data_IF_585840933921
#
_entry.id   IF_585840933921
#
_cell.length_a   1.000
_cell.length_b   1.000
_cell.length_c   1.000
_cell.angle_alpha   90.00
_cell.angle_beta   90.00
_cell.angle_gamma   90.00
#
_symmetry.space_group_name_H-M   'P 1'
#
loop_
_entity.id
_entity.type
_entity.pdbx_description
1 polymer ?
#
# COMPACT_ATOMS: atom_id res chain seq x y z
N UNK A 1 5.88 14.37 -16.08
CA UNK A 1 5.34 14.79 -14.98
C UNK A 1 5.53 15.98 -14.69
N UNK A 2 5.11 17.36 -14.73
CA UNK A 2 4.94 18.58 -14.93
C UNK A 2 6.36 18.73 -14.05
N UNK A 3 7.36 19.70 -14.73
CA UNK A 3 8.37 20.61 -14.33
C UNK A 3 8.10 21.17 -13.10
N UNK A 4 7.44 21.28 -12.54
CA UNK A 4 7.18 21.87 -10.84
C UNK A 4 7.41 20.73 -9.98
N UNK A 5 7.50 20.91 -8.61
CA UNK A 5 7.95 20.54 -7.25
C UNK A 5 6.97 20.14 -7.35
N UNK A 6 5.85 19.59 -6.49
CA UNK A 6 4.80 19.36 -5.65
C UNK A 6 4.84 20.16 -4.63
N UNK A 7 4.24 21.45 -4.12
CA UNK A 7 4.10 22.50 -2.57
C UNK A 7 4.14 21.32 -1.38
N UNK A 8 3.99 22.30 -0.90
CA UNK A 8 3.88 21.93 0.91
C UNK A 8 2.75 21.33 1.28
N UNK A 9 1.28 21.98 0.66
CA UNK A 9 0.35 21.38 1.03
C UNK A 9 0.13 19.81 0.13
N UNK A 10 0.79 19.81 -0.69
CA UNK A 10 0.41 18.22 -1.54
C UNK A 10 1.25 17.61 -0.70
N UNK A 11 2.52 17.63 0.13
CA UNK A 11 3.18 16.90 0.94
C UNK A 11 2.67 16.40 2.43
N UNK A 12 1.64 17.30 3.21
CA UNK A 12 1.34 16.89 4.12
C UNK A 12 -0.39 16.55 4.20
N UNK A 13 -0.64 16.81 2.82
CA UNK A 13 -2.40 15.79 2.30
C UNK A 13 -1.71 14.13 1.93
N UNK A 14 -0.50 13.90 1.40
CA UNK A 14 -0.47 12.27 1.54
C UNK A 14 0.10 11.89 2.45
N UNK A 15 0.90 12.61 3.10
CA UNK A 15 2.08 12.40 4.65
C UNK A 15 0.79 12.51 6.04
N UNK A 16 0.74 13.09 5.93
CA UNK A 16 -0.66 13.28 7.39
C UNK A 16 -1.80 13.54 7.16
N UNK A 17 -2.70 14.22 6.28
CA UNK A 17 -4.19 14.34 6.38
C UNK A 17 -4.50 12.55 6.03
N UNK A 18 -4.15 11.85 4.57
CA UNK A 18 -4.55 10.61 3.91
C UNK A 18 -4.81 9.43 5.50
N UNK A 19 -3.25 9.16 6.09
CA UNK A 19 -3.56 8.59 6.84
C UNK A 19 -4.26 8.69 8.11
N UNK A 20 -4.23 9.96 8.48
CA UNK A 20 -4.96 10.64 9.72
C UNK A 20 -6.38 9.93 9.33
N UNK A 21 -6.79 10.62 7.91
CA UNK A 21 -8.65 10.34 8.12
C UNK A 21 -9.06 8.85 7.73
N UNK A 22 -8.06 7.86 7.24
CA UNK A 22 -8.04 6.52 6.90
C UNK A 22 -8.23 5.85 8.75
N UNK A 23 -7.41 5.93 9.31
CA UNK A 23 -7.17 6.03 10.60
C UNK A 23 -8.36 6.06 11.50
N UNK A 24 -9.18 7.70 10.91
CA UNK A 24 -10.51 8.15 12.03
C UNK A 24 -11.77 6.75 11.65
N UNK A 25 -11.41 7.01 10.21
CA UNK A 25 -12.82 6.16 9.60
C UNK A 25 -12.48 4.83 10.06
N UNK A 26 -11.34 4.00 9.69
CA UNK A 26 -11.50 2.65 10.40
C UNK A 26 -11.65 2.24 11.97
N UNK A 27 -11.57 3.31 12.88
CA UNK A 27 -11.64 3.22 14.45
C UNK A 27 -13.30 3.19 14.67
N UNK A 28 -13.95 4.84 13.75
CA UNK A 28 -15.19 4.43 13.49
C UNK A 28 -16.11 3.21 12.97
N UNK A 29 -15.61 2.39 11.60
CA UNK A 29 -16.14 1.34 11.06
C UNK A 29 -15.55 -0.02 12.30
N UNK A 30 -15.16 -0.09 12.93
CA UNK A 30 -15.00 -0.92 14.49
C UNK A 30 -15.56 -0.37 15.31
N UNK A 31 -16.45 0.47 15.78
CA UNK A 31 -17.12 1.24 16.53
C UNK A 31 -18.67 0.75 16.22
N UNK A 32 -18.81 0.57 15.22
CA UNK A 32 -19.96 0.65 14.39
C UNK A 32 -20.44 -0.39 14.22
N UNK A 33 -19.51 -2.04 14.24
CA UNK A 33 -20.25 -3.12 13.55
C UNK A 33 -20.19 -3.58 15.49
N UNK A 34 -20.35 -2.64 16.18
CA UNK A 34 -21.05 -3.63 17.45
C UNK A 34 -22.44 -4.08 17.70
N UNK A 35 -22.60 -2.91 16.70
CA UNK A 35 -24.25 -3.39 16.29
C UNK A 35 -24.70 -4.35 15.02
N UNK A 36 -25.57 -5.43 15.18
CA UNK A 36 -26.10 -5.88 14.47
C UNK A 36 -26.79 -5.83 13.06
N UNK A 37 -25.89 -5.68 12.10
CA UNK A 37 -26.15 -5.21 10.65
C UNK A 37 -27.44 -5.20 10.27
N UNK A 38 -28.52 -3.91 10.50
CA UNK A 38 -30.21 -4.17 10.52
C UNK A 38 -30.19 -2.97 9.44
N UNK A 39 -31.19 -3.87 8.88
CA UNK A 39 -31.93 -2.98 7.42
C UNK A 39 -33.10 -3.02 7.55
N UNK A 40 -33.36 -1.90 8.38
CA UNK A 40 -34.86 -1.59 8.62
C UNK A 40 -34.96 -2.22 10.13
N UNK A 41 -36.22 -3.33 9.75
CA UNK A 41 -36.63 -4.16 10.76
C UNK A 41 -35.62 -5.65 10.52
N UNK A 42 -35.08 -5.52 9.55
CA UNK A 42 -34.40 -6.94 9.08
C UNK A 42 -32.76 -6.82 9.41
N UNK A 43 -33.02 -8.07 10.64
CA UNK A 43 -31.62 -8.39 11.44
C UNK A 43 -30.69 -9.34 9.84
N UNK A 44 -29.50 -8.75 9.82
CA UNK A 44 -28.43 -9.77 9.09
C UNK A 44 -28.41 -11.19 9.89
N UNK A 45 -28.56 -12.26 9.52
CA UNK A 45 -28.44 -13.59 9.90
C UNK A 45 -26.44 -13.38 10.16
N UNK A 46 -26.15 -13.67 11.12
CA UNK A 46 -24.34 -13.90 11.31
C UNK A 46 -24.11 -15.02 10.17
N UNK A 47 -24.70 -15.57 9.61
CA UNK A 47 -23.65 -16.44 8.27
C UNK A 47 -23.35 -15.38 7.45
N UNK A 48 -24.26 -14.38 6.87
CA UNK A 48 -24.06 -13.57 6.02
C UNK A 48 -23.24 -12.41 6.35
N UNK A 49 -22.97 -12.16 7.63
CA UNK A 49 -22.28 -11.06 8.49
C UNK A 49 -20.84 -11.82 8.27
N UNK A 50 -20.52 -13.52 8.35
CA UNK A 50 -19.33 -14.03 8.31
C UNK A 50 -18.84 -13.95 6.86
N UNK A 51 -19.45 -13.99 5.69
CA UNK A 51 -19.30 -14.18 4.09
C UNK A 51 -18.27 -12.99 4.29
N UNK A 52 -18.85 -11.44 4.48
CA UNK A 52 -18.68 -10.43 4.58
C UNK A 52 -17.22 -9.79 4.97
N UNK A 53 -16.89 -10.64 6.28
CA UNK A 53 -15.25 -10.61 6.86
C UNK A 53 -14.95 -11.60 6.07
N UNK A 54 -15.25 -12.91 5.46
CA UNK A 54 -14.40 -14.10 4.87
C UNK A 54 -13.77 -12.99 3.18
N UNK A 55 -14.99 -12.23 2.70
CA UNK A 55 -14.00 -11.76 1.05
C UNK A 55 -13.50 -10.42 2.34
N UNK A 56 -13.45 -9.88 2.96
CA UNK A 56 -12.48 -8.65 3.88
C UNK A 56 -11.52 -8.95 3.98
N UNK A 57 -11.24 -10.40 4.94
CA UNK A 57 -9.97 -10.60 5.34
C UNK A 57 -9.32 -11.70 4.06
N UNK A 58 -9.59 -12.01 3.16
CA UNK A 58 -8.90 -12.65 1.80
C UNK A 58 -8.52 -11.64 0.93
N UNK A 59 -9.14 -9.82 1.23
CA UNK A 59 -8.76 -9.00 -0.02
C UNK A 59 -7.13 -8.38 1.06
N UNK A 60 -7.69 -7.98 2.52
CA UNK A 60 -6.55 -8.01 3.14
C UNK A 60 -5.41 -9.03 3.28
N UNK A 61 -5.36 -10.12 3.21
CA UNK A 61 -4.20 -11.30 2.93
C UNK A 61 -3.93 -11.20 1.59
N UNK A 62 -4.46 -10.73 0.94
CA UNK A 62 -3.30 -10.39 -0.50
C UNK A 62 -2.62 -9.72 -0.66
N UNK A 63 -2.54 -8.40 -0.05
CA UNK A 63 -1.43 -7.70 0.54
C UNK A 63 0.02 -8.07 0.86
N UNK A 64 0.12 -9.47 2.13
CA UNK A 64 0.81 -9.75 3.34
C UNK A 64 1.35 -11.32 2.27
N UNK A 65 0.66 -11.66 1.24
CA UNK A 65 0.64 -12.88 0.59
C UNK A 65 1.77 -12.14 -0.59
N UNK A 66 1.54 -11.51 -1.28
CA UNK A 66 2.59 -11.09 -2.26
C UNK A 66 3.84 -9.96 -1.79
N UNK A 67 3.38 -9.27 -0.86
CA UNK A 67 4.38 -9.17 -0.01
C UNK A 67 5.97 -10.19 0.37
N UNK A 68 5.33 -11.23 0.72
CA UNK A 68 6.20 -12.56 1.24
C UNK A 68 6.34 -13.21 -0.23
N UNK A 69 5.62 -13.30 -0.96
CA UNK A 69 6.38 -13.56 -2.50
C UNK A 69 7.52 -12.93 -3.25
N UNK A 70 7.23 -12.18 -2.70
CA UNK A 70 8.03 -10.88 -3.65
C UNK A 70 9.74 -10.60 -2.34
N UNK A 71 9.34 -11.15 -1.29
CA UNK A 71 10.66 -11.42 -0.25
C UNK A 71 11.13 -12.63 -0.52
N UNK A 72 10.51 -13.72 -0.69
CA UNK A 72 11.07 -14.78 -1.08
C UNK A 72 11.69 -14.81 -2.27
N UNK A 73 11.17 -14.31 -3.49
CA UNK A 73 12.00 -14.08 -4.58
C UNK A 73 13.31 -13.30 -4.40
N UNK A 74 13.22 -11.89 -3.91
CA UNK A 74 14.13 -11.24 -3.47
C UNK A 74 15.47 -11.91 -3.75
N UNK A 75 16.76 -11.60 -4.44
CA UNK A 75 18.08 -12.09 -3.95
C UNK A 75 18.86 -11.63 -2.73
N UNK A 76 19.30 -12.61 -1.76
CA UNK A 76 19.68 -12.52 -0.65
C UNK A 76 20.19 -13.15 0.43
N UNK A 77 21.12 -13.42 1.20
CA UNK A 77 21.24 -14.93 2.36
C UNK A 77 20.72 -13.92 3.09
N UNK A 78 20.08 -13.04 3.62
CA UNK A 78 19.58 -12.93 4.86
C UNK A 78 18.16 -12.30 5.24
N UNK A 79 17.56 -12.80 5.55
CA UNK A 79 15.81 -12.08 5.75
C UNK A 79 15.79 -10.76 5.88
N UNK A 80 16.50 -9.95 6.50
CA UNK A 80 16.83 -8.23 6.46
C UNK A 80 17.07 -7.74 5.42
N UNK A 81 17.77 -8.63 4.67
CA UNK A 81 18.62 -8.35 3.56
C UNK A 81 17.32 -8.43 2.52
N UNK A 82 16.60 -9.15 2.19
CA UNK A 82 15.22 -9.68 1.40
C UNK A 82 14.63 -8.66 1.59
N UNK A 83 13.81 -8.00 3.15
CA UNK A 83 12.89 -7.12 3.04
C UNK A 83 13.29 -5.71 2.75
N UNK A 84 14.64 -5.28 3.14
CA UNK A 84 15.13 -4.53 2.53
C UNK A 84 15.45 -4.34 1.04
N UNK A 85 15.39 -4.96 0.12
CA UNK A 85 15.39 -5.38 -0.98
C UNK A 85 14.16 -5.33 -1.48
N UNK A 86 12.92 -5.60 -1.15
CA UNK A 86 12.08 -5.82 -1.13
C UNK A 86 11.31 -4.31 -1.03
N UNK A 87 11.84 -3.71 -0.37
CA UNK A 87 11.19 -1.93 0.38
C UNK A 87 11.95 -1.06 -1.13
N UNK A 88 12.78 -1.50 -1.92
CA UNK A 88 13.07 -0.71 -2.92
C UNK A 88 12.15 -0.76 -4.54
N UNK A 89 12.74 0.72 -4.94
CA UNK A 89 11.60 0.41 -6.18
C UNK A 89 12.47 -0.26 -7.30
N UNK A 90 11.66 -1.13 -8.07
CA UNK A 90 12.17 -1.96 -9.27
C UNK A 90 12.77 -1.16 -9.94
N UNK A 91 14.17 -2.07 -10.74
CA UNK A 91 15.65 -1.62 -11.28
C UNK A 91 14.95 -0.47 -12.53
N UNK A 92 13.41 -1.23 -13.09
CA UNK A 92 12.74 -0.55 -14.31
C UNK A 92 12.32 0.60 -13.84
N UNK A 93 12.19 0.98 -12.95
CA UNK A 93 11.39 2.27 -12.30
C UNK A 93 12.18 3.44 -12.29
N UNK A 94 11.49 4.36 -13.64
CA UNK A 94 12.70 6.13 -13.63
C UNK A 94 11.46 7.05 -14.62
N UNK A 95 12.32 8.05 -15.03
CA UNK A 95 10.72 8.50 -16.09
C UNK A 95 11.25 7.29 -17.84
N UNK A 96 10.01 8.03 -17.92
CA UNK A 96 10.05 6.95 -19.58
C UNK A 96 10.71 7.51 -20.48
N UNK A 97 11.43 8.14 -20.83
CA UNK A 97 12.06 9.45 -21.72
C UNK A 97 13.26 8.91 -21.47
N UNK A 98 14.04 8.65 -22.75
CA UNK A 98 15.44 7.84 -22.64
C UNK A 98 16.54 8.72 -22.10
N UNK A 99 16.89 10.35 -22.80
CA UNK A 99 17.49 11.36 -21.73
C UNK A 99 17.12 11.70 -20.92
N UNK A 100 16.28 11.30 -20.02
CA UNK A 100 15.64 11.99 -18.99
C UNK A 100 16.27 11.04 -18.04
N UNK A 101 15.96 9.38 -18.12
CA UNK A 101 16.41 8.16 -17.61
C UNK A 101 17.86 8.15 -17.59
N UNK A 102 18.72 8.17 -18.37
CA UNK A 102 20.25 8.04 -18.40
C UNK A 102 20.62 9.17 -17.39
N UNK A 103 20.39 10.53 -17.21
CA UNK A 103 20.14 11.69 -16.52
C UNK A 103 19.90 11.15 -15.21
N UNK A 104 18.84 10.65 -14.99
CA UNK A 104 18.49 10.20 -13.33
C UNK A 104 18.82 9.39 -12.61
N UNK A 105 19.54 8.19 -14.00
CA UNK A 105 20.61 7.07 -13.30
C UNK A 105 21.53 7.82 -12.49
N UNK A 106 22.56 8.78 -13.66
CA UNK A 106 23.65 9.04 -13.34
C UNK A 106 23.40 10.21 -11.43
N UNK A 107 22.54 10.58 -11.61
CA UNK A 107 22.11 11.65 -10.51
C UNK A 107 21.58 10.67 -9.22
N UNK A 108 20.89 9.88 -9.32
CA UNK A 108 21.01 8.62 -8.68
C UNK A 108 21.59 7.52 -7.67
N UNK A 109 23.12 7.41 -8.57
CA UNK A 109 24.16 6.88 -8.19
C UNK A 109 23.51 5.11 -8.88
N UNK A 110 22.46 5.01 -9.88
CA UNK A 110 21.82 3.85 -10.46
C UNK A 110 22.60 3.15 -11.49
N UNK A 111 24.54 3.70 -11.87
CA UNK A 111 25.16 3.25 -12.70
C UNK A 111 24.37 1.28 -12.72
N UNK A 112 24.29 0.94 -13.93
CA UNK A 112 24.57 -0.74 -13.93
C UNK A 112 25.97 -0.80 -13.82
N UNK A 113 25.95 -2.45 -13.16
CA UNK A 113 26.90 -3.36 -13.62
C UNK A 113 27.37 -3.37 -14.88
#
# INVERSE_FOLDING_TARGET
>A
MLDKRLGWYWRITWTVTSPLVLFIIFIFAMLDQKDPLKYGKYVYPGWAVGIGWAITLFVMLQIPFWAAVSIYRAPGNTFLQKLRRAMRPSPAWGPSDASLKDQWKVATGQTAP
#
